data_IF_644098647198
#
_entry.id   IF_644098647198
#
_cell.length_a   1.000
_cell.length_b   1.000
_cell.length_c   1.000
_cell.angle_alpha   90.00
_cell.angle_beta   90.00
_cell.angle_gamma   90.00
#
_symmetry.space_group_name_H-M   'P 1'
#
loop_
_entity.id
_entity.type
_entity.pdbx_description
1 polymer ?
#
# COMPACT_ATOMS: atom_id res chain seq x y z
N UNK A 1 -15.49 2.33 -20.17
CA UNK A 1 -14.63 2.69 -18.73
C UNK A 1 -13.46 2.67 -19.03
N UNK A 2 -12.62 3.81 -18.04
CA UNK A 2 -11.08 3.35 -18.66
C UNK A 2 -10.01 3.44 -17.71
N UNK A 3 -8.61 3.00 -17.65
CA UNK A 3 -7.71 3.43 -16.19
C UNK A 3 -6.69 3.85 -17.24
N UNK A 4 -5.74 5.01 -16.16
CA UNK A 4 -4.50 5.52 -16.66
C UNK A 4 -3.20 4.59 -16.11
N UNK A 5 -3.03 3.99 -16.60
CA UNK A 5 -1.95 2.88 -16.26
C UNK A 5 -0.28 3.34 -16.68
N UNK A 6 0.64 3.80 -15.80
CA UNK A 6 2.12 4.41 -15.53
C UNK A 6 2.80 3.19 -16.38
N UNK A 7 2.63 1.79 -15.27
CA UNK A 7 3.57 0.57 -15.73
C UNK A 7 2.91 -0.50 -15.41
N UNK A 8 3.38 -1.94 -16.19
CA UNK A 8 3.20 -3.20 -15.84
C UNK A 8 4.34 -4.07 -15.86
N UNK A 9 4.72 -4.44 -14.86
CA UNK A 9 5.75 -5.17 -14.90
C UNK A 9 5.57 -6.55 -13.88
N UNK A 10 6.90 -7.24 -14.03
CA UNK A 10 7.03 -8.18 -13.20
C UNK A 10 8.41 -8.18 -12.34
N UNK A 11 8.52 -7.95 -11.29
CA UNK A 11 9.04 -7.85 -10.04
C UNK A 11 8.90 -8.70 -8.81
N UNK A 12 10.00 -8.46 -7.71
CA UNK A 12 9.31 -9.20 -6.36
C UNK A 12 9.17 -7.81 -5.47
N UNK A 13 8.22 -8.57 -4.80
CA UNK A 13 7.55 -7.55 -3.73
C UNK A 13 8.73 -7.17 -2.54
N UNK A 14 8.64 -6.31 -2.41
CA UNK A 14 10.35 -5.42 -1.48
C UNK A 14 10.09 -4.91 -0.04
N UNK A 15 8.57 -5.16 -0.20
CA UNK A 15 7.93 -4.35 1.47
C UNK A 15 7.10 -5.46 2.58
N UNK A 16 7.16 -5.19 3.46
CA UNK A 16 6.22 -5.96 4.19
C UNK A 16 6.55 -7.44 3.90
N UNK A 17 5.36 -8.29 5.06
CA UNK A 17 6.05 -9.96 4.99
C UNK A 17 5.80 -10.48 3.78
N UNK A 18 5.62 -9.95 2.57
CA UNK A 18 5.38 -10.51 1.21
C UNK A 18 7.09 -10.59 0.91
N UNK A 19 7.92 -9.67 1.33
CA UNK A 19 9.12 -9.70 0.75
C UNK A 19 9.82 -10.26 0.18
N UNK A 20 10.22 -10.52 -1.08
CA UNK A 20 10.71 -12.05 -2.26
C UNK A 20 9.69 -12.69 -2.56
N UNK A 21 8.22 -12.23 -2.66
CA UNK A 21 7.03 -13.05 -3.25
C UNK A 21 7.66 -12.30 -5.39
N UNK A 22 7.41 -13.30 -5.66
CA UNK A 22 7.35 -12.80 -7.15
C UNK A 22 6.19 -12.45 -7.54
N UNK A 23 5.93 -11.12 -8.08
CA UNK A 23 4.30 -9.97 -8.07
C UNK A 23 4.45 -9.40 -9.86
N UNK A 24 3.40 -9.51 -10.14
CA UNK A 24 3.26 -9.13 -11.11
C UNK A 24 2.27 -7.42 -10.69
N UNK A 25 3.07 -6.36 -11.25
CA UNK A 25 2.79 -4.74 -10.66
C UNK A 25 1.90 -4.40 -11.39
N UNK A 26 0.56 -3.98 -11.55
CA UNK A 26 0.12 -3.12 -12.20
C UNK A 26 -0.04 -1.71 -11.23
N UNK A 27 0.94 -0.51 -12.14
CA UNK A 27 0.89 0.77 -11.31
C UNK A 27 0.07 1.75 -12.41
N UNK A 28 -0.69 2.25 -11.45
CA UNK A 28 -2.01 3.38 -12.05
C UNK A 28 -1.26 4.60 -11.53
N UNK A 29 -1.80 5.18 -12.76
CA UNK A 29 -1.65 7.07 -12.63
C UNK A 29 -2.68 7.77 -11.64
N UNK A 30 -1.76 8.77 -11.12
CA UNK A 30 -2.14 9.50 -10.51
C UNK A 30 -2.79 8.96 -8.71
N UNK A 31 -2.88 10.00 -8.01
CA UNK A 31 -3.07 10.25 -6.54
C UNK A 31 -3.80 10.95 -6.11
N UNK A 32 -4.78 11.08 -5.19
CA UNK A 32 -5.51 11.42 -4.34
C UNK A 32 -4.96 12.15 -3.25
N UNK A 33 -3.70 12.42 -3.32
CA UNK A 33 -2.37 12.68 -2.36
C UNK A 33 -1.45 13.26 -3.03
N UNK A 34 -0.22 14.55 -1.92
CA UNK A 34 0.70 14.94 -2.07
C UNK A 34 1.53 14.36 -1.24
N UNK A 35 2.15 13.59 -1.25
CA UNK A 35 2.74 13.13 0.29
C UNK A 35 4.50 13.67 0.27
N UNK A 36 5.40 14.16 1.53
CA UNK A 36 6.27 14.89 1.33
C UNK A 36 7.56 13.83 1.24
N UNK A 37 7.55 12.34 1.45
CA UNK A 37 7.85 11.17 0.80
C UNK A 37 7.76 10.75 -0.29
N UNK A 38 6.95 10.81 -1.09
CA UNK A 38 6.28 10.20 -1.93
C UNK A 38 8.26 9.41 -3.04
N UNK A 39 7.96 8.38 -3.10
CA UNK A 39 8.94 7.83 -3.45
C UNK A 39 8.95 7.76 -5.37
N UNK A 40 7.89 7.56 -5.58
CA UNK A 40 7.17 7.31 -6.88
C UNK A 40 6.91 7.96 -7.81
N UNK A 41 7.90 8.82 -8.60
CA UNK A 41 7.62 9.62 -9.81
C UNK A 41 6.74 8.66 -11.13
N UNK A 42 5.46 9.14 -11.18
CA UNK A 42 4.63 9.03 -11.90
C UNK A 42 4.38 10.10 -13.05
N UNK A 43 5.48 10.05 -14.11
CA UNK A 43 5.55 10.89 -14.80
C UNK A 43 4.73 10.77 -16.05
N UNK A 44 4.25 9.91 -16.66
CA UNK A 44 3.49 9.43 -17.61
C UNK A 44 2.79 7.71 -17.74
N UNK A 45 1.48 7.75 -18.77
CA UNK A 45 0.77 7.37 -18.54
C UNK A 45 0.04 6.41 -19.90
N UNK A 46 0.19 5.26 -20.05
CA UNK A 46 -1.26 5.18 -21.26
C UNK A 46 -2.82 4.67 -20.32
N UNK A 47 -3.72 5.14 -21.57
CA UNK A 47 -5.04 4.93 -21.13
C UNK A 47 -5.55 2.97 -21.57
N UNK A 48 -6.00 2.63 -20.51
CA UNK A 48 -6.29 0.58 -20.98
C UNK A 48 -7.82 0.87 -21.12
N UNK A 49 -8.61 -0.01 -21.64
CA UNK A 49 -9.81 -0.34 -21.58
C UNK A 49 -9.44 -1.82 -20.72
N UNK A 50 -10.78 -1.99 -19.78
CA UNK A 50 -10.46 -3.60 -18.90
C UNK A 50 -9.92 -4.41 -19.82
N UNK A 51 -10.91 -4.69 -20.69
CA UNK A 51 -10.49 -5.68 -21.65
C UNK A 51 -8.78 -5.89 -22.19
N UNK A 52 -8.24 -4.54 -22.51
CA UNK A 52 -6.95 -4.30 -22.79
C UNK A 52 -5.87 -4.83 -21.82
N UNK A 53 -5.73 -4.17 -20.94
CA UNK A 53 -5.48 -4.95 -19.40
C UNK A 53 -5.03 -5.58 -19.31
N UNK A 54 -6.81 -6.83 -19.47
CA UNK A 54 -6.51 -7.85 -19.25
C UNK A 54 -5.58 -8.87 -20.26
N UNK A 55 -5.70 -8.43 -21.55
CA UNK A 55 -5.25 -8.99 -21.92
C UNK A 55 -3.46 -9.01 -21.98
N UNK A 56 -3.38 -7.70 -22.06
CA UNK A 56 -1.77 -7.40 -21.31
C UNK A 56 -0.88 -8.29 -20.14
N UNK A 57 -1.89 -8.15 -19.71
CA UNK A 57 -1.60 -9.25 -18.28
C UNK A 57 -1.89 -10.82 -18.42
N UNK A 58 -2.28 -11.30 -19.00
CA UNK A 58 -2.29 -12.90 -19.99
C UNK A 58 -1.66 -13.38 -21.08
N UNK A 59 -0.78 -11.82 -21.40
CA UNK A 59 0.01 -12.08 -22.54
C UNK A 59 1.67 -12.26 -21.87
N UNK A 60 1.71 -12.32 -20.22
CA UNK A 60 2.96 -12.69 -19.05
C UNK A 60 2.83 -13.82 -19.24
N UNK A 61 3.70 -14.79 -20.05
CA UNK A 61 4.28 -15.79 -19.77
C UNK A 61 4.74 -16.70 -18.65
N UNK A 62 5.78 -15.90 -17.73
CA UNK A 62 5.85 -16.58 -16.26
C UNK A 62 5.33 -15.94 -15.33
N UNK A 63 5.47 -17.22 -14.81
CA UNK A 63 4.63 -17.70 -13.79
C UNK A 63 4.96 -16.13 -12.58
N UNK A 64 3.65 -16.00 -11.65
CA UNK A 64 3.81 -15.02 -10.74
C UNK A 64 2.64 -15.41 -9.44
N UNK A 65 3.30 -15.15 -8.11
CA UNK A 65 1.93 -15.55 -7.20
C UNK A 65 0.63 -14.71 -7.07
N UNK A 66 1.38 -13.11 -7.21
CA UNK A 66 0.08 -12.14 -6.48
C UNK A 66 -0.14 -11.54 -8.17
N UNK A 67 -0.96 -10.69 -8.51
CA UNK A 67 -1.12 -9.63 -9.09
C UNK A 67 -1.36 -7.96 -7.96
N UNK A 68 -0.51 -7.38 -8.19
CA UNK A 68 -0.53 -6.55 -7.32
C UNK A 68 -0.78 -4.94 -7.97
N UNK A 69 -1.98 -4.64 -7.47
CA UNK A 69 -2.34 -3.65 -8.22
C UNK A 69 -2.07 -2.30 -7.35
N UNK A 70 -1.22 -1.39 -7.56
CA UNK A 70 -0.63 -0.24 -6.71
C UNK A 70 -0.74 1.13 -7.86
N UNK A 71 0.56 1.93 -7.48
CA UNK A 71 0.44 3.28 -7.71
C UNK A 71 0.32 4.59 -7.59
N UNK A 72 0.33 5.85 -7.39
CA UNK A 72 -0.72 6.80 -6.99
C UNK A 72 -1.85 6.20 -7.24
N UNK A 73 -2.77 6.48 -6.33
CA UNK A 73 -3.85 5.61 -5.22
C UNK A 73 -4.64 4.31 -5.92
N UNK A 74 -4.92 3.76 -6.15
CA UNK A 74 -5.30 2.86 -7.61
C UNK A 74 -6.97 3.02 -7.41
N UNK A 75 -7.09 3.16 -5.70
CA UNK A 75 -8.58 2.91 -5.64
C UNK A 75 -9.48 4.31 -6.04
N UNK A 76 -8.59 5.11 -6.76
CA UNK A 76 -9.43 5.96 -7.95
C UNK A 76 -9.88 5.63 -8.90
N UNK A 77 -9.81 4.63 -9.65
CA UNK A 77 -10.27 3.46 -10.48
C UNK A 77 -11.29 2.52 -9.60
N UNK A 78 -12.08 2.18 -8.74
CA UNK A 78 -12.85 1.52 -8.19
C UNK A 78 -13.84 1.06 -9.06
N UNK A 79 -14.35 1.93 -9.82
CA UNK A 79 -15.90 1.22 -10.79
C UNK A 79 -14.71 0.46 -11.85
N UNK A 80 -13.85 0.97 -12.73
CA UNK A 80 -12.96 0.33 -13.27
C UNK A 80 -12.23 -1.37 -12.93
N UNK A 81 -12.00 -0.93 -11.87
CA UNK A 81 -11.17 -2.15 -11.15
C UNK A 81 -12.42 -3.33 -10.69
N UNK A 82 -13.37 -2.92 -10.36
CA UNK A 82 -14.69 -3.84 -10.47
C UNK A 82 -14.87 -4.71 -11.88
N UNK A 83 -15.56 -4.43 -12.21
CA UNK A 83 -15.42 -4.79 -13.58
C UNK A 83 -14.04 -5.74 -14.79
N UNK A 84 -13.02 -4.72 -14.52
CA UNK A 84 -12.04 -5.99 -14.28
C UNK A 84 -10.98 -6.70 -13.60
N UNK A 85 -11.00 -6.81 -12.22
CA UNK A 85 -11.07 -7.98 -11.71
C UNK A 85 -12.07 -9.05 -11.30
N UNK A 86 -13.02 -9.09 -11.91
CA UNK A 86 -14.27 -9.79 -11.73
C UNK A 86 -14.16 -10.39 -13.39
N UNK A 87 -13.29 -9.61 -14.74
CA UNK A 87 -12.97 -10.63 -15.71
C UNK A 87 -11.43 -11.58 -15.37
N UNK A 88 -10.99 -10.54 -14.69
CA UNK A 88 -9.84 -11.56 -14.36
C UNK A 88 -9.45 -12.92 -13.81
N UNK A 89 -10.59 -12.68 -12.50
CA UNK A 89 -11.14 -13.95 -11.72
C UNK A 89 -11.46 -14.87 -12.89
N UNK A 90 -12.37 -14.60 -13.73
CA UNK A 90 -12.13 -16.02 -14.72
C UNK A 90 -11.07 -16.96 -15.50
N UNK A 91 -10.17 -16.28 -15.52
CA UNK A 91 -8.85 -16.25 -16.50
C UNK A 91 -7.89 -16.94 -15.43
N UNK A 92 -7.33 -16.39 -14.13
CA UNK A 92 -6.60 -16.66 -13.21
C UNK A 92 -6.97 -16.81 -12.07
N UNK A 93 -6.31 -17.63 -10.85
CA UNK A 93 -6.72 -17.75 -9.48
C UNK A 93 -5.42 -17.12 -8.49
N UNK A 94 -4.56 -16.53 -9.18
CA UNK A 94 -3.71 -15.56 -8.44
C UNK A 94 -3.93 -14.58 -7.29
N UNK A 95 -3.37 -14.90 -6.55
CA UNK A 95 -4.07 -13.66 -4.97
C UNK A 95 -4.34 -12.01 -6.09
N UNK A 96 -5.14 -11.36 -5.78
CA UNK A 96 -5.10 -9.88 -5.75
C UNK A 96 -4.45 -9.39 -4.63
N UNK A 97 -3.39 -8.50 -5.11
CA UNK A 97 -2.60 -8.02 -3.50
C UNK A 97 -3.16 -6.19 -4.03
N UNK A 98 -3.35 -5.14 -3.00
CA UNK A 98 -3.75 -3.86 -3.23
C UNK A 98 -3.20 -3.30 -2.40
N UNK A 99 -1.92 -2.57 -2.77
CA UNK A 99 -1.06 -1.44 -1.87
C UNK A 99 -1.98 0.30 -2.30
N UNK A 100 -2.28 0.43 -0.71
CA UNK A 100 -3.46 1.77 -1.13
C UNK A 100 -3.05 2.50 0.38
N UNK A 101 -3.39 4.18 -0.02
CA UNK A 101 -3.14 5.12 0.97
C UNK A 101 -4.07 4.70 2.06
N UNK A 102 -5.25 4.10 1.97
CA UNK A 102 -6.48 3.40 2.69
C UNK A 102 -7.30 5.09 3.28
N UNK A 103 -7.25 5.74 2.27
CA UNK A 103 -7.91 7.43 2.69
C UNK A 103 -9.47 6.86 1.61
N UNK A 104 -9.82 5.96 1.04
CA UNK A 104 -10.87 6.30 -0.11
C UNK A 104 -11.87 4.70 0.40
N UNK A 105 -12.14 4.84 1.67
CA UNK A 105 -13.15 3.28 2.15
C UNK A 105 -14.40 3.25 1.40
N UNK A 106 -15.27 3.99 1.00
CA UNK A 106 -16.18 3.36 -0.07
C UNK A 106 -16.00 2.85 -1.29
N UNK A 107 -14.94 3.39 -2.10
CA UNK A 107 -14.17 2.68 -3.21
C UNK A 107 -13.81 0.98 -2.79
N UNK A 108 -13.22 0.93 -2.05
CA UNK A 108 -13.04 -0.19 -1.35
C UNK A 108 -13.84 -1.09 -1.28
N UNK A 109 -15.10 -0.68 -0.71
CA UNK A 109 -16.60 -1.44 -0.48
C UNK A 109 -16.73 -2.29 -2.01
N UNK A 110 -16.28 -1.16 -2.99
CA UNK A 110 -17.00 -1.84 -4.58
C UNK A 110 -16.02 -2.51 -5.18
N UNK A 111 -14.87 -2.89 -3.96
CA UNK A 111 -13.49 -4.34 -4.80
C UNK A 111 -13.77 -4.97 -4.16
N UNK A 112 -14.07 -5.12 -2.45
CA UNK A 112 -13.74 -5.52 -1.44
C UNK A 112 -13.47 -7.05 -1.73
N UNK A 113 -14.71 -7.68 -2.12
CA UNK A 113 -14.60 -8.80 -2.19
C UNK A 113 -13.62 -9.90 -3.68
N UNK A 114 -12.84 -9.02 -4.62
CA UNK A 114 -12.15 -9.17 -5.32
C UNK A 114 -11.10 -9.33 -5.08
N UNK A 115 -10.75 -8.51 -3.60
CA UNK A 115 -9.32 -8.42 -3.25
C UNK A 115 -9.17 -9.47 -2.46
N UNK A 116 -8.01 -10.20 -2.16
CA UNK A 116 -7.13 -11.10 -1.31
C UNK A 116 -6.18 -10.12 -0.07
N UNK A 117 -5.31 -9.78 -0.31
CA UNK A 117 -4.80 -9.16 0.27
C UNK A 117 -4.60 -7.35 0.46
N UNK A 118 -4.97 -7.18 1.53
CA UNK A 118 -4.68 -5.57 1.25
C UNK A 118 -3.25 -4.77 2.36
N UNK A 119 -2.66 -4.32 1.72
CA UNK A 119 -1.57 -3.59 2.33
C UNK A 119 -1.76 -1.96 2.11
N UNK A 120 -2.32 -1.89 3.29
CA UNK A 120 -2.65 -0.12 3.47
C UNK A 120 -1.58 0.45 3.96
N UNK A 121 -1.07 1.61 3.46
CA UNK A 121 -0.26 2.61 4.78
C UNK A 121 -0.94 3.85 5.29
N UNK A 122 -0.66 3.90 6.82
CA UNK A 122 -1.27 4.79 7.56
C UNK A 122 -0.70 5.99 7.39
N UNK A 123 -1.13 6.80 6.23
CA UNK A 123 -0.47 8.22 6.67
C UNK A 123 -0.22 8.76 7.92
N UNK A 124 0.31 9.09 8.42
CA UNK A 124 1.07 9.72 9.49
C UNK A 124 1.00 11.39 9.04
N UNK A 125 0.21 12.27 10.59
CA UNK A 125 0.22 13.15 9.15
C UNK A 125 1.50 14.44 9.84
N UNK A 126 2.30 13.95 10.84
CA UNK A 126 4.14 14.66 10.77
C UNK A 126 4.54 14.07 10.10
N UNK A 127 4.54 13.09 8.74
CA UNK A 127 5.23 13.17 7.97
C UNK A 127 4.60 13.15 6.74
N UNK A 128 3.35 13.92 6.58
CA UNK A 128 2.87 14.53 5.26
C UNK A 128 3.26 16.18 4.73
N UNK A 129 3.06 16.98 3.78
CA UNK A 129 3.37 17.97 3.66
C UNK A 129 2.26 18.73 4.04
N UNK A 130 0.85 18.38 4.01
CA UNK A 130 0.13 19.95 4.60
C UNK A 130 -0.41 18.98 6.17
N UNK A 131 0.41 18.05 6.60
CA UNK A 131 0.02 17.53 8.13
C UNK A 131 -1.73 16.88 7.85
N UNK A 132 -2.27 17.03 7.22
CA UNK A 132 -4.03 16.29 6.89
C UNK A 132 -3.62 15.44 7.68
N UNK A 133 -5.04 15.20 8.35
CA UNK A 133 -5.57 14.22 9.27
C UNK A 133 -6.43 12.74 8.81
N UNK A 134 -6.00 11.65 8.58
CA UNK A 134 -6.53 10.95 7.83
C UNK A 134 -7.23 9.36 8.62
N UNK A 135 -7.41 9.85 9.92
CA UNK A 135 -7.58 8.86 10.81
C UNK A 135 -8.87 8.24 10.80
N UNK A 136 -10.04 9.09 10.63
CA UNK A 136 -11.56 8.39 10.54
C UNK A 136 -11.37 7.38 9.86
N UNK A 137 -10.82 8.26 8.37
CA UNK A 137 -11.24 7.50 6.83
C UNK A 137 -10.49 6.08 6.90
N UNK A 138 -9.16 6.02 7.69
CA UNK A 138 -8.24 4.62 8.02
C UNK A 138 -9.06 3.59 8.93
N UNK A 139 -9.92 4.03 10.11
CA UNK A 139 -10.33 3.35 10.75
C UNK A 139 -11.84 2.69 9.98
N UNK A 140 -12.18 3.65 9.22
CA UNK A 140 -13.70 2.93 8.59
C UNK A 140 -12.80 2.32 7.20
N UNK A 141 -11.77 2.47 6.62
CA UNK A 141 -11.04 1.32 5.80
C UNK A 141 -10.48 -0.06 6.29
N UNK A 142 -9.69 -0.07 7.39
CA UNK A 142 -9.60 -1.27 8.71
C UNK A 142 -10.86 -1.84 8.56
N UNK A 143 -12.17 -1.38 9.15
CA UNK A 143 -13.63 -1.72 9.46
C UNK A 143 -13.90 -2.74 7.97
N UNK A 144 -13.52 -2.23 6.89
CA UNK A 144 -14.30 -2.46 5.74
C UNK A 144 -13.50 -3.88 5.58
N UNK A 145 -11.73 -3.56 5.17
CA UNK A 145 -10.82 -4.48 5.18
C UNK A 145 -11.26 -5.68 5.68
N UNK A 146 -11.49 -5.94 7.01
CA UNK A 146 -11.65 -6.64 7.71
C UNK A 146 -12.01 -7.76 7.49
N UNK A 147 -11.41 -9.37 7.84
CA UNK A 147 -11.61 -10.72 7.21
C UNK A 147 -10.67 -10.62 5.73
N UNK A 148 -10.04 -9.85 5.37
CA UNK A 148 -8.91 -9.86 3.87
C UNK A 148 -7.47 -10.00 5.38
N UNK A 149 -6.76 -10.71 4.24
CA UNK A 149 -4.79 -10.44 5.09
C UNK A 149 -4.67 -9.19 4.77
N UNK A 150 -4.75 -8.47 5.55
CA UNK A 150 -3.86 -7.28 5.80
C UNK A 150 -2.94 -6.83 6.32
N UNK A 151 -1.92 -5.95 5.77
CA UNK A 151 -0.62 -5.80 5.97
C UNK A 151 -0.74 -3.94 6.20
N UNK A 152 -0.89 -3.54 7.25
CA UNK A 152 -0.60 -1.86 7.80
C UNK A 152 0.66 -1.75 7.68
N UNK A 153 1.39 -0.90 6.92
CA UNK A 153 2.32 0.25 7.30
C UNK A 153 2.50 1.80 7.21
N UNK A 154 3.30 1.88 8.18
CA UNK A 154 3.47 3.41 8.08
C UNK A 154 5.05 3.89 7.92
N UNK A 155 4.86 5.13 6.89
CA UNK A 155 6.25 5.39 6.94
C UNK A 155 6.63 6.23 7.99
N UNK A 156 7.44 5.82 8.62
CA UNK A 156 8.67 6.74 9.62
C UNK A 156 9.88 7.70 9.26
N UNK A 157 9.42 8.79 9.43
CA UNK A 157 10.62 9.67 9.15
C UNK A 157 11.13 10.44 10.55
N UNK A 158 11.63 11.54 10.36
CA UNK A 158 12.70 11.59 12.07
C UNK A 158 11.72 13.13 12.36
N UNK A 159 10.63 13.35 11.50
CA UNK A 159 9.56 14.43 11.59
C UNK A 159 8.43 13.84 12.92
N UNK A 160 8.23 12.57 12.39
CA UNK A 160 7.24 11.07 12.91
C UNK A 160 7.18 11.77 14.73
N UNK A 161 6.18 11.41 15.53
CA UNK A 161 5.67 12.59 16.77
C UNK A 161 5.15 11.15 17.51
N UNK A 162 5.22 11.28 18.66
CA UNK A 162 4.63 10.23 19.60
C UNK A 162 2.86 10.55 19.68
N UNK A 163 2.38 11.74 19.10
CA UNK A 163 1.21 11.71 18.82
C UNK A 163 0.52 10.57 17.85
N UNK A 164 1.51 10.81 16.82
CA UNK A 164 0.84 9.50 15.53
C UNK A 164 1.21 8.50 15.92
N UNK A 165 2.04 8.19 16.61
CA UNK A 165 2.17 6.57 17.35
C UNK A 165 0.83 6.43 18.23
N UNK A 166 0.75 7.41 18.91
CA UNK A 166 -0.38 6.87 19.70
C UNK A 166 -1.72 7.26 19.14
N UNK A 167 -1.82 7.45 18.33
CA UNK A 167 -3.36 7.76 17.23
C UNK A 167 -2.91 6.38 16.81
N UNK A 168 -1.98 6.33 16.26
CA UNK A 168 -1.78 4.83 15.36
C UNK A 168 -1.94 3.40 16.30
N UNK A 169 -2.19 3.33 17.63
CA UNK A 169 -1.60 2.92 18.66
C UNK A 169 -3.71 2.48 18.56
N UNK A 170 -3.88 3.77 18.97
CA UNK A 170 -5.63 3.53 19.04
C UNK A 170 -6.36 2.30 18.23
N UNK A 171 -5.81 2.83 16.39
CA UNK A 171 -6.94 2.45 15.15
C UNK A 171 -6.19 0.73 15.63
N UNK A 172 -4.89 0.42 15.71
CA UNK A 172 -4.44 -0.94 15.89
C UNK A 172 -5.10 -1.74 17.03
N UNK A 173 -5.94 -1.40 17.56
CA UNK A 173 -6.50 -1.82 18.62
C UNK A 173 -7.41 -2.68 18.57
N UNK A 174 -8.44 -1.75 17.44
CA UNK A 174 -9.29 -2.87 17.02
C UNK A 174 -9.79 -3.24 16.02
N UNK A 175 -9.55 -4.85 15.63
CA UNK A 175 -9.86 -5.58 14.78
C UNK A 175 -9.00 -5.63 14.05
N UNK A 176 -7.69 -5.27 14.09
CA UNK A 176 -6.89 -5.58 12.95
C UNK A 176 -5.78 -6.75 13.12
N UNK A 177 -6.59 -7.89 12.21
CA UNK A 177 -5.56 -9.27 12.20
C UNK A 177 -3.88 -9.64 11.51
N UNK A 178 -3.58 -8.17 11.22
CA UNK A 178 -2.45 -8.24 10.36
C UNK A 178 -1.03 -7.97 10.76
N UNK A 179 0.06 -8.36 9.79
CA UNK A 179 1.12 -7.76 10.20
C UNK A 179 1.13 -6.05 9.87
N UNK A 180 1.74 -5.57 11.10
CA UNK A 180 2.03 -4.00 11.46
C UNK A 180 3.83 -3.94 11.06
N UNK A 181 3.86 -2.56 10.36
CA UNK A 181 5.08 -2.42 9.51
C UNK A 181 5.22 -0.88 9.88
N UNK A 182 6.56 -0.42 10.50
CA UNK A 182 7.02 0.55 10.82
C UNK A 182 7.99 0.44 9.14
N UNK A 183 7.61 1.51 8.37
CA UNK A 183 9.03 1.47 7.51
C UNK A 183 9.27 2.65 7.36
N UNK A 184 11.41 2.85 7.47
CA UNK A 184 11.81 4.05 7.28
C UNK A 184 11.58 4.14 6.09
N UNK A 185 11.51 6.01 6.18
CA UNK A 185 11.67 6.57 4.84
C UNK A 185 12.87 6.42 4.59
N UNK A 186 12.84 5.99 2.90
CA UNK A 186 13.92 5.72 2.19
C UNK A 186 14.55 7.64 1.61
N UNK A 187 15.39 8.41 2.15
CA UNK A 187 15.43 9.25 1.88
C UNK A 187 16.01 9.95 0.07
N UNK A 188 14.99 10.57 -0.06
CA UNK A 188 15.12 10.97 -1.80
C UNK A 188 15.45 12.72 -1.47
N UNK A 189 16.54 12.78 -2.76
CA UNK A 189 16.78 14.24 -2.36
C UNK A 189 15.57 15.58 -2.26
N UNK A 190 15.59 16.11 -1.27
CA UNK A 190 14.85 16.87 -1.41
C UNK A 190 13.18 16.80 -0.45
N UNK A 191 13.51 15.12 -0.03
CA UNK A 191 12.25 14.49 0.87
C UNK A 191 12.84 14.91 2.54
N UNK A 192 11.65 13.90 3.33
CA UNK A 192 12.09 14.13 4.72
C UNK A 192 13.12 13.24 5.13
N UNK A 193 14.00 13.40 6.18
CA UNK A 193 15.01 12.64 6.35
C UNK A 193 14.84 11.19 7.54
N UNK A 194 15.28 10.26 7.33
CA UNK A 194 15.09 8.75 8.31
C UNK A 194 15.22 9.00 9.55
N UNK A 195 14.16 8.31 9.95
CA UNK A 195 13.97 8.27 11.48
C UNK A 195 15.58 7.50 12.24
N UNK A 196 16.14 8.10 13.13
CA UNK A 196 17.16 6.82 13.69
C UNK A 196 17.01 5.50 14.59
N UNK A 197 17.60 4.97 14.61
CA UNK A 197 17.37 3.67 15.66
C UNK A 197 16.74 3.73 16.68
N UNK A 198 16.32 4.23 17.50
CA UNK A 198 16.45 4.73 18.61
C UNK A 198 14.72 5.16 18.64
N UNK A 199 14.74 6.06 17.95
CA UNK A 199 12.91 6.18 17.46
C UNK A 199 12.10 5.11 17.27
N UNK A 200 12.58 4.56 16.16
CA UNK A 200 12.22 3.37 15.58
C UNK A 200 11.85 1.75 16.43
N UNK A 201 13.08 2.20 16.94
CA UNK A 201 12.97 0.76 18.38
C UNK A 201 11.56 1.82 19.89
N UNK A 202 11.70 2.76 19.99
CA UNK A 202 11.07 3.37 20.69
C UNK A 202 9.51 3.03 20.14
N UNK A 203 8.69 3.45 19.12
CA UNK A 203 7.88 3.14 18.67
C UNK A 203 7.63 1.97 18.54
N UNK A 204 8.23 0.91 17.82
CA UNK A 204 8.01 -0.45 18.10
C UNK A 204 7.35 -0.87 19.35
N UNK A 205 8.61 -0.87 20.34
CA UNK A 205 8.11 -0.90 21.79
C UNK A 205 7.18 -0.67 22.32
N UNK A 206 6.63 0.56 21.81
CA UNK A 206 5.37 1.26 22.23
C UNK A 206 4.42 0.51 21.93
N UNK A 207 4.17 0.06 20.43
CA UNK A 207 2.80 -0.25 19.95
C UNK A 207 2.82 -1.52 20.36
N UNK A 208 4.31 -2.11 20.68
CA UNK A 208 4.11 -3.82 21.03
C UNK A 208 3.47 -4.02 22.38
N UNK A 209 3.64 -3.30 23.22
CA UNK A 209 3.85 -3.25 24.76
C UNK A 209 1.77 -2.79 24.40
N UNK A 210 1.40 -1.84 23.62
CA UNK A 210 -0.24 -1.13 23.87
C UNK A 210 -0.90 -2.14 23.13
N UNK A 211 -0.53 -3.08 21.87
CA UNK A 211 -1.47 -3.23 20.99
C UNK A 211 -1.41 -5.47 21.43
N UNK A 212 -0.18 -5.54 22.00
CA UNK A 212 0.16 -6.90 22.01
C UNK A 212 0.39 -7.70 20.69
N UNK A 213 0.43 -6.73 19.62
CA UNK A 213 0.94 -7.66 18.44
C UNK A 213 2.38 -7.50 17.94
N UNK A 214 2.73 -8.09 17.07
CA UNK A 214 4.00 -7.84 16.52
C UNK A 214 4.08 -6.85 15.65
N UNK A 215 5.17 -6.00 15.75
CA UNK A 215 5.41 -4.80 14.63
C UNK A 215 7.14 -5.27 14.24
N UNK A 216 6.87 -5.10 13.05
CA UNK A 216 8.22 -5.42 12.00
C UNK A 216 8.61 -3.88 12.00
N UNK A 217 10.06 -3.56 11.75
CA UNK A 217 10.76 -2.57 11.35
C UNK A 217 11.07 -2.92 9.51
N UNK A 218 10.74 -2.69 8.86
CA UNK A 218 10.77 -3.33 7.38
C UNK A 218 11.20 -2.02 6.29
N UNK A 219 12.72 -2.03 5.89
CA UNK A 219 12.94 -1.58 4.84
C UNK A 219 12.60 -1.31 3.62
N UNK A 220 12.87 -1.19 2.38
CA UNK A 220 12.31 -1.24 0.72
C UNK A 220 13.31 -2.04 0.34
N UNK A 221 13.72 -3.72 0.19
CA UNK A 221 14.31 -4.40 -0.09
C UNK A 221 14.59 -4.31 -1.26
N UNK A 222 13.49 -3.82 -2.61
CA UNK A 222 13.74 -3.74 -3.56
C UNK A 222 14.90 -2.64 -4.06
N UNK A 223 14.85 -1.49 -3.42
CA UNK A 223 15.85 -0.04 -3.23
C UNK A 223 16.83 -0.88 -3.10
N UNK A 224 17.42 -1.61 -1.69
CA UNK A 224 18.66 -2.17 -1.50
C UNK A 224 19.07 -2.94 -2.68
N UNK A 225 18.52 -3.64 -3.26
CA UNK A 225 18.59 -4.69 -4.14
C UNK A 225 19.04 -4.12 -5.34
N UNK A 226 18.55 -3.22 -5.59
CA UNK A 226 18.80 -2.17 -6.90
C UNK A 226 17.73 -3.29 -8.26
N UNK A 227 16.61 -4.00 -7.48
CA UNK A 227 15.48 -4.09 -7.96
C UNK A 227 14.09 -3.18 -8.46
N UNK A 228 13.37 -3.38 -9.43
CA UNK A 228 12.27 -3.06 -9.53
C UNK A 228 11.36 -3.31 -8.71
#
# INVERSE_FOLDING_TARGET
MEAKISEIFLSYQGEGPFTGSRQLFVRFYGCNLDCAYCDTDITSYKTFTKEALLNKILDFDEDYNELTLTGGEPLIYADFLAEFLTMFRKHRRSRVYLETNGTLPDDLRKIRELIDVVAMDLKLPSSGKNKDEFWEKHKRFIKIASGKELVMKAVISETTTMDDIKKMGDILEYNAPGTIVLQPVTPIEGSVAEADEEMLLYFKAYLKKRTGKNIGIIGQMHKQLGIR
#
